data_IF_847473808343
#
_entry.id   IF_847473808343
#
_cell.length_a   1.000
_cell.length_b   1.000
_cell.length_c   1.000
_cell.angle_alpha   90.00
_cell.angle_beta   90.00
_cell.angle_gamma   90.00
#
_symmetry.space_group_name_H-M   'P 1'
#
loop_
_entity.id
_entity.type
_entity.pdbx_description
1 polymer ?
#
# COMPACT_ATOMS: atom_id res chain seq x y z
N UNK A 1 36.28 -23.90 10.78
CA UNK A 1 35.56 -22.58 11.63
C UNK A 1 34.68 -22.60 10.57
N UNK A 2 33.41 -23.29 11.48
CA UNK A 2 31.94 -22.94 10.06
C UNK A 2 31.24 -21.99 10.87
N UNK A 3 31.34 -20.35 10.55
CA UNK A 3 30.30 -19.13 10.68
C UNK A 3 28.61 -19.93 9.97
N UNK A 4 28.09 -20.81 10.89
CA UNK A 4 26.93 -20.49 10.36
C UNK A 4 25.42 -19.00 10.40
N UNK A 5 25.44 -18.93 8.74
CA UNK A 5 24.37 -17.69 8.79
C UNK A 5 23.41 -18.52 8.77
N UNK A 6 22.55 -18.03 10.22
CA UNK A 6 21.45 -17.78 10.33
C UNK A 6 20.32 -16.63 10.02
N UNK A 7 19.95 -16.94 9.07
CA UNK A 7 19.51 -16.48 8.00
C UNK A 7 17.94 -15.55 8.98
N UNK A 8 18.33 -14.37 9.92
CA UNK A 8 17.09 -13.60 10.77
C UNK A 8 15.95 -13.59 9.81
N UNK A 9 15.13 -14.43 10.10
CA UNK A 9 13.80 -14.33 9.50
C UNK A 9 13.27 -12.63 9.94
N UNK A 10 13.34 -11.91 8.76
CA UNK A 10 13.15 -11.03 9.03
C UNK A 10 10.92 -10.72 9.73
N UNK A 11 11.12 -10.52 10.61
CA UNK A 11 9.71 -10.44 11.44
C UNK A 11 8.55 -9.82 10.35
N UNK A 12 7.58 -9.81 10.27
CA UNK A 12 6.89 -9.23 8.94
C UNK A 12 6.42 -7.98 9.71
N UNK A 13 6.89 -6.46 9.25
CA UNK A 13 6.58 -5.70 10.13
C UNK A 13 5.30 -5.43 10.07
N UNK A 14 4.11 -5.55 11.03
CA UNK A 14 2.79 -5.47 11.34
C UNK A 14 2.34 -4.43 10.70
N UNK A 15 2.09 -4.71 9.45
CA UNK A 15 1.29 -3.90 8.33
C UNK A 15 0.14 -3.47 9.22
N UNK A 16 -1.28 -2.50 8.90
CA UNK A 16 -2.27 -2.10 9.13
C UNK A 16 -2.88 -3.31 8.53
N UNK A 17 -2.94 -4.29 7.85
CA UNK A 17 -3.69 -5.62 7.47
C UNK A 17 -3.48 -6.67 8.76
N UNK A 18 -2.45 -6.57 9.46
CA UNK A 18 -2.45 -7.32 10.65
C UNK A 18 -2.84 -6.85 11.80
N UNK A 19 -3.38 -5.46 11.99
CA UNK A 19 -4.58 -5.30 12.73
C UNK A 19 -6.08 -5.21 12.89
N UNK A 20 -6.06 -5.24 11.55
CA UNK A 20 -7.17 -5.61 11.36
C UNK A 20 -7.70 -6.61 10.91
N UNK A 21 -6.88 -7.77 10.71
CA UNK A 21 -7.01 -9.11 11.09
C UNK A 21 -7.24 -9.47 12.08
N UNK A 22 -6.57 -8.92 12.96
CA UNK A 22 -6.83 -9.59 14.61
C UNK A 22 -7.95 -8.74 15.08
N UNK A 23 -8.39 -7.09 14.73
CA UNK A 23 -9.64 -7.28 15.11
C UNK A 23 -10.61 -8.32 14.65
N UNK A 24 -10.57 -8.79 13.08
CA UNK A 24 -11.60 -9.35 12.84
C UNK A 24 -11.75 -10.95 13.51
N UNK A 25 -10.74 -10.82 14.21
CA UNK A 25 -10.31 -12.73 14.34
C UNK A 25 -11.02 -12.41 15.83
N UNK A 26 -10.75 -11.53 16.55
CA UNK A 26 -11.34 -11.32 18.13
C UNK A 26 -13.15 -10.69 18.05
N UNK A 27 -13.29 -10.14 16.61
CA UNK A 27 -14.99 -10.62 16.79
C UNK A 27 -15.52 -11.81 16.57
N UNK A 28 -14.61 -12.68 15.39
CA UNK A 28 -15.07 -14.26 15.20
C UNK A 28 -15.11 -14.92 16.43
N UNK A 29 -14.04 -14.75 17.39
CA UNK A 29 -13.98 -15.87 18.24
C UNK A 29 -15.16 -15.02 19.81
N UNK A 30 -15.26 -14.06 19.44
CA UNK A 30 -16.87 -13.55 20.52
C UNK A 30 -17.86 -14.17 19.75
N UNK A 31 -18.09 -13.78 18.63
CA UNK A 31 -19.16 -14.42 18.24
C UNK A 31 -19.58 -16.17 18.25
N UNK A 32 -18.58 -16.47 18.24
CA UNK A 32 -18.25 -17.96 18.04
C UNK A 32 -18.82 -18.70 19.34
N UNK A 33 -17.94 -18.26 20.63
CA UNK A 33 -18.01 -18.43 22.04
C UNK A 33 -19.72 -17.71 22.32
N UNK A 34 -20.07 -18.74 23.30
CA UNK A 34 -21.59 -18.99 23.64
C UNK A 34 -21.96 -17.49 24.57
N UNK A 35 -21.95 -16.42 24.13
CA UNK A 35 -21.46 -15.02 24.87
C UNK A 35 -22.97 -14.65 25.41
N UNK A 36 -23.41 -14.37 26.35
CA UNK A 36 -24.36 -13.34 26.72
C UNK A 36 -24.04 -11.99 25.64
N UNK A 37 -25.17 -11.76 25.04
CA UNK A 37 -25.57 -10.82 24.16
C UNK A 37 -25.18 -9.44 24.31
N UNK A 38 -25.40 -9.10 25.24
CA UNK A 38 -24.51 -7.60 25.66
C UNK A 38 -22.86 -7.76 26.50
N UNK A 39 -22.56 -8.89 26.26
CA UNK A 39 -20.94 -9.17 26.09
C UNK A 39 -20.22 -8.65 24.38
N UNK A 40 -21.21 -9.40 23.61
CA UNK A 40 -21.25 -9.43 22.26
C UNK A 40 -21.33 -7.87 22.18
N UNK A 41 -22.13 -7.38 22.21
CA UNK A 41 -22.18 -5.83 21.75
C UNK A 41 -21.30 -4.65 22.21
N UNK A 42 -20.76 -5.28 23.97
CA UNK A 42 -20.08 -4.32 23.77
C UNK A 42 -18.54 -4.62 23.11
N UNK A 43 -18.27 -5.71 23.20
CA UNK A 43 -17.30 -5.80 22.35
C UNK A 43 -17.13 -5.48 20.80
N UNK A 44 -17.76 -5.53 20.21
CA UNK A 44 -18.71 -4.94 19.16
C UNK A 44 -18.34 -3.56 18.82
N UNK A 45 -18.88 -2.47 20.23
CA UNK A 45 -18.45 -1.71 20.16
C UNK A 45 -17.47 -1.04 20.53
N UNK A 46 -16.52 -1.99 21.62
CA UNK A 46 -15.10 -1.46 22.02
C UNK A 46 -14.05 -1.85 20.42
N UNK A 47 -14.53 -1.99 19.33
CA UNK A 47 -13.63 -2.64 18.19
C UNK A 47 -14.07 -1.84 17.43
N UNK A 48 -15.22 -0.90 17.22
CA UNK A 48 -15.64 0.03 16.43
C UNK A 48 -14.83 1.46 15.99
N UNK A 49 -14.10 1.84 17.27
CA UNK A 49 -13.20 2.52 17.29
C UNK A 49 -11.65 2.56 16.07
N UNK A 50 -11.42 1.45 17.05
CA UNK A 50 -10.18 0.67 16.72
C UNK A 50 -10.28 0.36 14.75
N UNK A 51 -11.28 0.22 14.63
CA UNK A 51 -11.15 -0.65 13.15
C UNK A 51 -11.86 1.05 12.16
N UNK A 52 -12.10 2.04 12.44
CA UNK A 52 -12.30 3.04 11.69
C UNK A 52 -11.21 3.72 11.58
N UNK A 53 -10.57 3.56 12.68
CA UNK A 53 -9.27 4.27 12.96
C UNK A 53 -7.68 3.56 12.21
N UNK A 54 -8.06 2.39 11.89
CA UNK A 54 -6.82 1.35 10.95
C UNK A 54 -7.66 2.05 9.59
N UNK A 55 -8.73 2.06 9.83
CA UNK A 55 -8.82 2.26 7.64
C UNK A 55 -8.40 3.43 7.81
N UNK A 56 -9.02 4.45 8.14
CA UNK A 56 -8.25 5.86 8.20
C UNK A 56 -6.68 6.06 7.97
N UNK A 57 -6.34 5.67 8.68
CA UNK A 57 -4.48 5.44 8.62
C UNK A 57 -4.63 4.82 7.32
N UNK A 58 -5.23 3.59 6.66
CA UNK A 58 -4.69 3.05 5.59
C UNK A 58 -5.01 3.59 4.75
N UNK A 59 -6.11 4.44 4.45
CA UNK A 59 -6.51 5.45 3.73
C UNK A 59 -5.27 6.68 3.02
N UNK A 60 -5.31 6.86 4.21
CA UNK A 60 -4.05 8.14 4.54
C UNK A 60 -2.82 7.31 3.88
N UNK A 61 -2.56 6.67 4.11
CA UNK A 61 -1.07 6.00 3.85
C UNK A 61 -0.70 5.78 2.16
N UNK A 62 -2.24 5.14 1.85
CA UNK A 62 -2.62 4.52 0.26
C UNK A 62 -2.56 6.29 -0.57
N UNK A 63 -2.81 7.71 -0.07
CA UNK A 63 -3.51 8.53 -0.05
C UNK A 63 -1.70 9.46 -0.64
N UNK A 64 -0.91 8.95 0.44
CA UNK A 64 0.81 9.13 0.50
C UNK A 64 1.57 8.68 -0.49
N UNK A 65 0.99 7.37 -1.00
CA UNK A 65 1.55 6.37 -1.60
C UNK A 65 1.44 7.41 -3.45
N UNK A 66 0.22 7.13 -3.38
CA UNK A 66 -0.46 7.97 -4.96
C UNK A 66 0.21 9.18 -4.73
N UNK A 67 0.13 10.48 -4.20
CA UNK A 67 1.17 11.67 -4.15
C UNK A 67 2.86 11.07 -4.63
N UNK A 68 3.05 10.12 -4.32
CA UNK A 68 4.62 9.22 -3.82
C UNK A 68 4.45 9.15 -6.10
N UNK A 69 3.68 8.05 -6.45
CA UNK A 69 3.69 7.59 -7.42
C UNK A 69 3.25 9.14 -8.88
N UNK A 70 2.33 10.64 -8.27
CA UNK A 70 2.35 11.39 -9.17
C UNK A 70 3.90 12.48 -9.21
N UNK A 71 4.55 12.23 -7.95
CA UNK A 71 5.76 13.06 -7.82
C UNK A 71 6.92 12.19 -8.97
N UNK A 72 7.01 10.69 -8.55
CA UNK A 72 7.79 9.91 -10.29
C UNK A 72 7.56 10.25 -11.44
N UNK A 73 6.09 9.97 -11.61
CA UNK A 73 5.90 10.69 -13.27
C UNK A 73 5.96 12.07 -13.95
N UNK A 74 6.00 13.07 -12.75
CA UNK A 74 6.45 14.05 -13.28
C UNK A 74 7.99 14.89 -13.10
N UNK A 75 8.64 13.84 -12.45
CA UNK A 75 10.62 13.66 -12.56
C UNK A 75 10.76 13.33 -13.78
N UNK A 76 10.31 11.73 -14.27
CA UNK A 76 10.14 11.33 -15.01
C UNK A 76 9.89 11.49 -16.77
N UNK A 77 8.90 12.56 -16.31
CA UNK A 77 8.33 13.54 -17.85
C UNK A 77 9.51 14.73 -17.72
N UNK A 78 9.68 15.49 -16.41
CA UNK A 78 11.01 16.58 -17.14
C UNK A 78 12.30 15.83 -17.42
N UNK A 79 12.98 14.30 -16.91
CA UNK A 79 14.17 14.28 -17.42
C UNK A 79 13.61 13.85 -19.31
N UNK A 80 12.61 13.23 -19.71
CA UNK A 80 12.34 12.68 -20.86
C UNK A 80 12.04 14.48 -21.69
N UNK A 81 11.66 15.37 -21.33
CA UNK A 81 11.76 16.61 -21.93
C UNK A 81 13.26 17.17 -22.24
N UNK A 82 14.35 16.55 -21.46
CA UNK A 82 15.53 16.71 -22.02
C UNK A 82 16.24 15.75 -23.16
N UNK A 83 15.38 14.66 -23.93
CA UNK A 83 15.19 13.85 -24.73
C UNK A 83 14.90 14.77 -25.82
N UNK A 84 16.45 15.35 -26.31
CA UNK A 84 16.22 16.37 -27.42
C UNK A 84 15.56 16.16 -28.64
N UNK A 85 15.30 17.27 -29.76
CA UNK A 85 15.08 16.41 -30.81
C UNK A 85 15.99 16.63 -31.77
N UNK A 86 17.34 16.36 -31.09
CA UNK A 86 18.64 16.44 -31.80
C UNK A 86 18.40 15.08 -32.56
N UNK A 87 18.45 14.36 -34.14
CA UNK A 87 18.69 13.30 -35.03
C UNK A 87 20.33 12.77 -34.61
N UNK A 88 20.80 13.16 -33.81
CA UNK A 88 21.96 12.07 -33.22
C UNK A 88 21.03 11.12 -32.11
N UNK A 89 21.71 9.65 -32.80
CA UNK A 89 21.29 8.71 -32.06
C UNK A 89 22.20 8.05 -31.14
N UNK A 90 22.38 8.92 -30.10
CA UNK A 90 23.29 7.73 -28.97
C UNK A 90 22.61 6.50 -28.38
N UNK A 91 23.01 5.42 -28.50
CA UNK A 91 22.52 4.06 -27.88
C UNK A 91 21.93 4.39 -26.61
N UNK A 92 22.89 5.01 -25.35
CA UNK A 92 22.80 4.92 -23.94
C UNK A 92 21.57 5.67 -23.62
N UNK A 93 21.49 6.84 -24.63
CA UNK A 93 20.52 8.25 -24.72
C UNK A 93 19.07 7.29 -24.54
N UNK A 94 18.85 6.92 -25.91
CA UNK A 94 17.87 5.77 -26.55
C UNK A 94 16.78 4.98 -25.18
N UNK A 95 18.31 3.60 -24.56
CA UNK A 95 17.94 3.15 -23.94
C UNK A 95 17.16 3.86 -22.35
N UNK A 96 18.03 4.60 -22.31
CA UNK A 96 17.49 5.48 -21.11
C UNK A 96 16.47 6.10 -21.31
N UNK A 97 15.51 6.82 -22.36
CA UNK A 97 14.35 7.03 -22.57
C UNK A 97 13.76 5.94 -22.73
N UNK A 98 13.96 4.98 -23.04
CA UNK A 98 12.99 3.90 -23.56
C UNK A 98 12.60 2.44 -21.94
N UNK A 99 13.57 3.22 -21.05
CA UNK A 99 13.29 3.30 -19.48
C UNK A 99 12.05 4.06 -18.91
N UNK A 100 12.29 4.88 -18.83
CA UNK A 100 11.80 6.32 -18.43
C UNK A 100 10.10 6.16 -19.17
N UNK A 101 10.18 5.64 -20.66
CA UNK A 101 8.51 5.53 -20.64
C UNK A 101 7.95 4.34 -20.20
N UNK A 102 8.67 2.99 -20.05
CA UNK A 102 8.30 2.10 -19.06
C UNK A 102 7.75 2.43 -17.95
N UNK A 103 8.87 2.99 -17.70
CA UNK A 103 8.37 3.29 -15.79
C UNK A 103 6.92 4.42 -15.87
N UNK A 104 6.84 5.30 -16.59
CA UNK A 104 5.65 5.95 -16.78
C UNK A 104 4.50 5.14 -16.94
N UNK A 105 4.93 4.71 -17.97
CA UNK A 105 3.80 2.91 -17.96
C UNK A 105 3.27 2.52 -17.08
N UNK A 106 4.08 2.61 -16.08
CA UNK A 106 3.76 1.59 -14.54
C UNK A 106 3.08 2.69 -14.15
N UNK A 107 2.39 3.44 -14.26
CA UNK A 107 1.55 4.76 -13.38
C UNK A 107 0.38 4.38 -13.15
N UNK A 108 -0.26 3.13 -13.86
CA UNK A 108 -0.95 2.06 -13.02
C UNK A 108 -1.33 1.92 -11.76
N UNK A 109 0.13 2.20 -10.80
CA UNK A 109 0.12 1.79 -9.84
C UNK A 109 -0.61 3.01 -9.43
N UNK A 110 -0.25 4.28 -9.62
CA UNK A 110 -0.92 4.98 -8.90
C UNK A 110 -2.71 4.70 -9.06
N UNK A 111 -3.44 4.51 -9.64
CA UNK A 111 -4.57 4.36 -10.16
C UNK A 111 -5.26 3.24 -9.55
N UNK A 112 -4.56 1.81 -9.01
CA UNK A 112 -4.68 1.08 -7.94
C UNK A 112 -4.88 1.09 -6.71
N UNK A 113 -3.79 2.01 -6.28
CA UNK A 113 -3.52 2.61 -5.22
C UNK A 113 -4.91 3.29 -4.40
N UNK A 114 -4.95 4.40 -5.62
CA UNK A 114 -6.54 5.28 -5.35
C UNK A 114 -7.66 4.30 -5.23
N UNK A 115 -8.04 3.42 -6.37
CA UNK A 115 -8.95 2.14 -5.69
C UNK A 115 -9.08 1.24 -5.04
N UNK A 116 -7.67 1.16 -4.17
CA UNK A 116 -7.88 0.29 -3.05
C UNK A 116 -8.50 1.52 -1.89
N UNK A 117 -7.65 2.61 -1.99
CA UNK A 117 -8.36 3.77 -0.87
C UNK A 117 -10.30 3.88 -1.16
N UNK A 118 -10.49 4.01 -2.50
CA UNK A 118 -12.12 3.95 -2.62
C UNK A 118 -12.82 2.42 -1.79
N UNK A 119 -11.95 1.48 -1.98
CA UNK A 119 -12.80 0.72 -1.45
C UNK A 119 -12.68 0.71 -0.16
N UNK A 120 -11.85 1.14 0.63
CA UNK A 120 -12.12 1.12 1.78
C UNK A 120 -12.63 2.01 2.91
N UNK A 121 -13.24 3.07 2.31
CA UNK A 121 -14.57 3.77 2.53
C UNK A 121 -15.61 3.59 1.92
N UNK A 122 -16.16 2.65 1.16
CA UNK A 122 -17.11 1.73 0.86
C UNK A 122 -17.15 0.63 1.96
N UNK A 123 -16.43 -0.34 1.90
CA UNK A 123 -16.70 -1.12 3.21
C UNK A 123 -17.72 -0.46 4.33
N UNK A 124 -18.91 -1.16 4.84
CA UNK A 124 -19.59 -1.04 5.48
C UNK A 124 -19.54 -2.00 6.29
#
# INVERSE_FOLDING_TARGET
MTISGQEQQALPTPGGADIAATIHLVRDVVLQSALDRGCCDKVHEALREPEDFERQRNIVKLLAAAREERRKIGLLTEMLADFAEDDTVDEGVVETASLMFLDIAAAQEGSRILRNALSLKTCK
#
